data_IF_709791173198
#
_entry.id   IF_709791173198
#
_cell.length_a   1.000
_cell.length_b   1.000
_cell.length_c   1.000
_cell.angle_alpha   90.00
_cell.angle_beta   90.00
_cell.angle_gamma   90.00
#
_symmetry.space_group_name_H-M   'P 1'
#
loop_
_entity.id
_entity.type
_entity.pdbx_description
1 polymer ?
#
# COMPACT_ATOMS: atom_id res chain seq x y z
N UNK A 1 -5.99 12.41 -7.86
CA UNK A 1 -6.95 13.77 -7.36
C UNK A 1 -7.24 12.88 -6.16
N UNK A 2 -7.26 14.31 -5.39
CA UNK A 2 -8.51 14.25 -4.07
C UNK A 2 -9.59 14.88 -3.74
N UNK A 3 -10.36 14.34 -3.59
CA UNK A 3 -11.94 15.23 -3.05
C UNK A 3 -12.15 15.79 -1.66
N UNK A 4 -12.63 16.99 -1.14
CA UNK A 4 -13.17 16.91 -0.12
C UNK A 4 -14.27 16.48 0.26
N UNK A 5 -14.57 16.05 1.47
CA UNK A 5 -16.07 15.72 1.62
C UNK A 5 -16.30 17.07 1.94
N UNK A 6 -18.26 17.12 1.68
CA UNK A 6 -18.87 18.39 1.72
C UNK A 6 -19.22 19.01 0.36
N UNK A 7 -19.51 18.28 -0.62
CA UNK A 7 -19.78 18.25 -2.04
C UNK A 7 -21.08 18.11 -1.96
N UNK A 8 -22.17 17.78 -3.58
CA UNK A 8 -23.02 17.28 -3.70
C UNK A 8 -23.68 15.89 -3.57
N UNK A 9 -22.14 15.23 -4.46
CA UNK A 9 -22.17 13.99 -4.41
C UNK A 9 -21.01 13.30 -3.47
N UNK A 10 -22.09 12.37 -2.49
CA UNK A 10 -21.26 11.47 -1.63
C UNK A 10 -20.74 10.78 -2.04
N UNK A 11 -19.38 10.16 -1.80
CA UNK A 11 -18.93 8.53 -2.35
C UNK A 11 -18.80 7.57 -1.01
N UNK A 12 -18.68 6.63 -0.82
CA UNK A 12 -19.03 5.95 0.13
C UNK A 12 -16.95 5.57 0.28
N UNK A 13 -16.68 6.10 1.48
CA UNK A 13 -15.11 5.72 1.78
C UNK A 13 -14.75 4.70 1.37
N UNK A 14 -13.72 3.84 1.13
CA UNK A 14 -13.42 2.73 1.16
C UNK A 14 -11.78 2.97 1.85
N UNK A 15 -11.63 2.54 3.17
CA UNK A 15 -10.44 2.59 3.63
C UNK A 15 -9.20 2.16 3.23
N UNK A 16 -7.79 2.64 3.12
CA UNK A 16 -6.78 1.96 2.42
C UNK A 16 -6.12 0.76 3.43
N UNK A 17 -5.96 -0.51 3.27
CA UNK A 17 -5.85 -1.44 3.35
C UNK A 17 -4.60 -1.49 4.63
N UNK A 18 -4.65 -1.88 5.93
CA UNK A 18 -3.98 -2.11 7.01
C UNK A 18 -3.70 -0.68 7.86
N UNK A 19 -4.92 0.40 7.60
CA UNK A 19 -5.29 0.90 8.73
C UNK A 19 -5.57 0.51 10.11
N UNK A 20 -5.09 1.30 11.13
CA UNK A 20 -5.60 0.71 12.72
C UNK A 20 -7.03 0.76 12.52
N UNK A 21 -8.08 0.05 13.43
CA UNK A 21 -9.21 -0.47 13.43
C UNK A 21 -10.00 0.93 14.11
N UNK A 22 -9.27 1.27 14.86
CA UNK A 22 -10.28 3.41 15.18
C UNK A 22 -10.27 4.03 14.15
N UNK A 23 -9.05 4.02 13.36
CA UNK A 23 -9.38 4.98 12.03
C UNK A 23 -10.37 4.18 11.00
N UNK A 24 -10.96 3.09 10.75
CA UNK A 24 -12.42 2.82 10.24
C UNK A 24 -13.55 3.86 10.97
N UNK A 25 -13.31 4.28 11.73
CA UNK A 25 -14.88 5.01 12.50
C UNK A 25 -14.78 6.47 12.43
N UNK A 26 -13.21 6.80 11.47
CA UNK A 26 -13.03 8.48 11.61
C UNK A 26 -13.72 8.38 10.65
N UNK A 27 -14.32 9.69 10.03
CA UNK A 27 -15.00 10.03 9.06
C UNK A 27 -13.51 11.15 8.14
N UNK A 28 -13.34 10.86 7.25
CA UNK A 28 -12.36 11.42 6.08
C UNK A 28 -12.53 13.04 5.75
N UNK A 29 -11.02 13.65 5.89
CA UNK A 29 -11.42 15.16 5.57
C UNK A 29 -11.42 14.78 3.67
N UNK A 30 -10.90 14.15 2.99
CA UNK A 30 -10.82 14.20 1.83
C UNK A 30 -10.61 12.51 1.23
N UNK A 31 -11.08 12.04 -0.01
CA UNK A 31 -11.25 11.40 -0.33
C UNK A 31 -10.26 11.08 -1.86
N UNK A 32 -9.15 9.91 -1.45
CA UNK A 32 -8.49 9.62 -2.61
C UNK A 32 -9.59 8.95 -4.08
N UNK A 33 -9.49 9.49 -5.13
CA UNK A 33 -10.50 9.55 -6.18
C UNK A 33 -9.54 8.53 -6.69
N UNK A 34 -8.66 8.46 -6.96
CA UNK A 34 -7.63 7.36 -8.23
C UNK A 34 -6.36 6.95 -7.32
N UNK A 35 -5.45 6.33 -7.78
CA UNK A 35 -4.09 5.97 -6.95
C UNK A 35 -4.29 5.39 -6.01
N UNK A 36 -5.49 4.74 -5.34
CA UNK A 36 -5.78 4.19 -4.08
C UNK A 36 -4.74 3.01 -3.40
N UNK A 37 -4.24 2.61 -5.04
CA UNK A 37 -3.50 1.22 -4.75
C UNK A 37 -2.07 1.57 -4.45
N UNK A 38 -1.49 2.74 -5.48
CA UNK A 38 -0.77 2.61 -4.91
C UNK A 38 -0.07 3.71 -3.69
N UNK A 39 -1.76 4.55 -3.58
CA UNK A 39 -0.81 5.18 -2.23
C UNK A 39 -1.00 4.03 -0.79
N UNK A 40 -1.67 2.97 -0.91
CA UNK A 40 -2.04 1.60 0.02
C UNK A 40 -0.15 0.95 -0.29
N UNK A 41 0.03 0.85 -1.30
CA UNK A 41 1.49 0.40 -1.39
C UNK A 41 2.49 1.05 -0.67
N UNK A 42 2.50 2.36 -0.84
CA UNK A 42 3.41 3.91 -0.21
C UNK A 42 2.89 3.47 1.04
N UNK A 43 1.71 3.44 1.69
CA UNK A 43 1.68 3.60 3.41
C UNK A 43 1.81 2.24 4.33
N UNK A 44 1.75 0.92 3.30
CA UNK A 44 2.24 0.11 4.08
C UNK A 44 3.62 -0.52 4.13
N UNK A 45 4.70 0.47 3.24
CA UNK A 45 5.87 0.44 3.27
C UNK A 45 6.61 1.41 4.09
N UNK A 46 6.32 2.62 4.03
CA UNK A 46 6.93 3.40 4.94
C UNK A 46 6.53 3.88 6.27
N UNK A 47 5.22 3.53 6.15
CA UNK A 47 4.55 4.01 7.73
C UNK A 47 4.02 2.82 9.14
N UNK A 48 3.61 1.53 7.89
CA UNK A 48 3.20 0.43 8.44
C UNK A 48 3.77 -0.60 9.53
N UNK A 49 5.21 -0.97 8.59
CA UNK A 49 6.53 -1.28 9.02
C UNK A 49 5.74 -2.94 9.66
N UNK A 50 4.98 -3.80 9.34
CA UNK A 50 4.61 -4.62 9.66
C UNK A 50 4.25 -5.85 8.52
N UNK A 51 4.36 -6.63 8.55
CA UNK A 51 4.02 -8.19 7.82
C UNK A 51 2.65 -7.88 7.11
N UNK A 52 2.51 -7.65 5.61
CA UNK A 52 1.56 -7.39 4.93
C UNK A 52 1.22 -8.96 4.15
N UNK A 53 -0.20 -8.78 3.87
CA UNK A 53 -0.78 -9.59 3.32
C UNK A 53 -0.91 -9.46 2.00
N UNK A 54 0.00 -10.29 1.21
CA UNK A 54 0.14 -9.95 -0.67
C UNK A 54 -1.13 -10.90 -1.51
N UNK A 55 -0.87 -10.90 -2.50
CA UNK A 55 -1.78 -11.99 -3.74
C UNK A 55 -0.84 -11.91 -4.97
N UNK A 56 -0.50 -13.29 -5.06
CA UNK A 56 0.14 -13.51 -6.41
C UNK A 56 -0.73 -13.32 -7.53
N UNK A 57 0.00 -13.46 -8.75
CA UNK A 57 -1.07 -13.51 -10.24
C UNK A 57 -2.19 -14.33 -10.09
N UNK A 58 -1.95 -15.78 -9.28
CA UNK A 58 -2.97 -17.24 -9.41
C UNK A 58 -3.62 -16.60 -7.80
N UNK A 59 -3.63 -16.16 -7.31
CA UNK A 59 -4.25 -15.48 -6.46
C UNK A 59 -4.08 -16.00 -5.20
N UNK A 60 -2.86 -16.86 -4.87
CA UNK A 60 -1.98 -17.37 -3.67
C UNK A 60 -2.21 -15.62 -2.74
N UNK A 61 -2.65 -15.84 -1.77
CA UNK A 61 -2.16 -15.27 -0.40
C UNK A 61 -1.18 -15.55 0.21
N UNK A 62 -0.09 -14.64 0.64
CA UNK A 62 1.12 -14.42 1.44
C UNK A 62 1.37 -13.38 1.83
N UNK A 63 1.77 -14.04 3.35
CA UNK A 63 2.76 -13.02 4.31
C UNK A 63 3.82 -12.80 3.52
N UNK A 64 4.20 -11.12 3.49
CA UNK A 64 4.97 -10.71 3.13
C UNK A 64 6.04 -9.35 3.64
N UNK A 65 7.10 -9.22 3.80
CA UNK A 65 7.82 -8.09 4.35
C UNK A 65 7.90 -7.28 3.61
N UNK A 66 7.44 -5.66 3.11
CA UNK A 66 7.82 -4.64 2.46
C UNK A 66 8.85 -3.90 2.97
N UNK A 67 9.77 -3.55 2.24
CA UNK A 67 10.90 -2.47 2.38
C UNK A 67 10.90 -1.42 1.45
N UNK A 68 11.15 -0.35 1.49
CA UNK A 68 11.54 0.73 0.99
C UNK A 68 13.30 0.77 1.17
N UNK A 69 13.63 0.75 -0.41
CA UNK A 69 15.30 0.58 -1.19
C UNK A 69 15.62 1.85 -0.48
N UNK A 70 16.95 2.25 0.32
CA UNK A 70 17.51 3.29 0.65
C UNK A 70 17.59 4.63 -0.06
N UNK A 71 18.03 3.66 -1.39
CA UNK A 71 18.35 4.57 -2.36
C UNK A 71 16.83 5.07 -3.25
N UNK A 72 15.90 4.77 -3.09
CA UNK A 72 14.89 5.60 -3.12
C UNK A 72 14.49 6.67 -2.81
N UNK A 73 15.63 7.56 -2.09
CA UNK A 73 15.96 8.84 -2.03
C UNK A 73 16.56 9.90 -2.99
N UNK A 74 16.46 8.97 -4.53
CA UNK A 74 17.09 9.74 -5.63
C UNK A 74 15.65 10.27 -6.34
N UNK A 75 15.78 11.25 -6.85
CA UNK A 75 14.47 11.86 -7.34
C UNK A 75 14.25 11.38 -8.96
N UNK A 76 15.38 10.48 -9.36
CA UNK A 76 15.26 9.69 -10.78
C UNK A 76 14.48 8.33 -10.56
N UNK A 77 14.10 7.75 -9.36
CA UNK A 77 13.81 6.44 -9.74
C UNK A 77 12.27 6.57 -9.08
N UNK A 78 11.40 6.24 -9.89
CA UNK A 78 9.93 5.85 -9.35
C UNK A 78 9.83 5.38 -7.91
N UNK A 79 9.58 5.85 -6.93
CA UNK A 79 9.13 5.34 -5.35
C UNK A 79 8.50 3.84 -5.46
N UNK A 80 7.46 3.52 -6.50
CA UNK A 80 6.86 2.25 -6.33
C UNK A 80 8.05 1.04 -6.28
N UNK A 81 8.89 1.63 -8.09
CA UNK A 81 9.84 0.48 -8.27
C UNK A 81 11.04 0.32 -7.10
N UNK A 82 10.89 0.98 -6.13
CA UNK A 82 11.91 1.42 -5.30
C UNK A 82 11.44 0.42 -3.88
N UNK A 83 10.56 0.12 -3.90
CA UNK A 83 9.37 -0.85 -2.96
C UNK A 83 10.24 -2.71 -3.56
N UNK A 84 10.52 -3.51 -2.44
CA UNK A 84 11.56 -4.51 -2.82
C UNK A 84 10.56 -5.26 -1.54
N UNK A 85 9.95 -6.60 -2.14
CA UNK A 85 8.76 -7.87 -1.65
C UNK A 85 9.69 -9.13 -1.05
N UNK A 86 9.87 -9.54 -0.06
CA UNK A 86 10.37 -10.46 0.96
C UNK A 86 9.34 -11.17 1.16
N UNK A 87 9.33 -12.47 0.97
CA UNK A 87 8.82 -13.48 1.96
C UNK A 87 8.87 -13.59 3.57
N UNK A 88 7.90 -14.21 4.18
CA UNK A 88 7.91 -14.23 5.98
C UNK A 88 8.88 -15.14 5.64
N UNK A 89 9.16 -16.18 4.64
CA UNK A 89 9.65 -17.34 5.03
C UNK A 89 11.61 -16.75 4.88
N UNK A 90 11.56 -16.15 4.60
CA UNK A 90 13.27 -15.03 4.67
C UNK A 90 14.21 -15.89 3.78
N UNK A 91 13.93 -16.64 2.13
CA UNK A 91 14.21 -17.54 1.76
C UNK A 91 14.85 -16.36 0.57
N UNK A 92 15.77 -15.47 0.71
CA UNK A 92 15.95 -14.34 -0.30
C UNK A 92 16.16 -15.06 -1.63
N UNK A 93 15.80 -16.05 -2.20
CA UNK A 93 16.18 -16.69 -3.24
C UNK A 93 14.83 -16.33 -4.59
N UNK A 94 14.33 -15.33 -4.29
CA UNK A 94 13.10 -15.20 -4.75
C UNK A 94 12.74 -13.94 -4.80
N UNK A 95 13.16 -12.73 -5.95
CA UNK A 95 12.35 -11.72 -6.27
C UNK A 95 11.46 -12.02 -7.00
N UNK A 96 10.61 -11.59 -6.54
CA UNK A 96 8.86 -11.86 -7.05
C UNK A 96 8.18 -11.06 -7.42
N UNK A 97 7.80 -10.64 -7.98
CA UNK A 97 6.66 -9.56 -8.45
C UNK A 97 5.69 -10.20 -8.53
N UNK A 98 5.04 -9.94 -6.96
CA UNK A 98 3.68 -9.08 -6.50
C UNK A 98 3.18 -8.01 -6.61
N UNK A 99 1.60 -8.77 -6.76
CA UNK A 99 0.88 -7.76 -7.32
C UNK A 99 0.22 -7.27 -5.67
N UNK A 100 0.62 -5.76 -5.36
CA UNK A 100 0.71 -5.15 -4.00
C UNK A 100 -0.74 -4.41 -4.40
N UNK A 101 -1.58 -4.46 -3.47
CA UNK A 101 -2.99 -4.33 -3.32
C UNK A 101 -3.45 -2.89 -3.83
#
# INVERSE_FOLDING_TARGET
>A
MTLYIGGQVGFKPRVIEGIPEKAKFESPLSLLLDGQQRITSIYQVTLRKQIVKTSTPKNKKLNTNLYQYKKASNSNLDREEAIINIAEDKNLTRTRRLTLI
#
